data_IF_567990917717
#
_entry.id   IF_567990917717
#
_cell.length_a   1.000
_cell.length_b   1.000
_cell.length_c   1.000
_cell.angle_alpha   90.00
_cell.angle_beta   90.00
_cell.angle_gamma   90.00
#
_symmetry.space_group_name_H-M   'P 1'
#
loop_
_entity.id
_entity.type
_entity.pdbx_description
1 polymer ?
#
# COMPACT_ATOMS: atom_id res chain seq x y z
N UNK A 1 13.32 -8.71 -21.53
CA UNK A 1 13.12 -10.33 -20.97
C UNK A 1 11.44 -10.41 -21.20
N UNK A 2 10.64 -11.44 -22.09
CA UNK A 2 9.37 -11.68 -22.09
C UNK A 2 8.69 -12.05 -20.94
N UNK A 3 7.78 -11.58 -19.97
CA UNK A 3 7.07 -12.87 -19.07
C UNK A 3 7.11 -14.24 -19.55
N UNK A 4 7.04 -14.54 -20.33
CA UNK A 4 7.26 -16.14 -20.85
C UNK A 4 8.46 -16.80 -20.66
N UNK A 5 9.43 -15.89 -20.76
CA UNK A 5 10.94 -16.27 -20.34
C UNK A 5 11.42 -16.38 -18.76
N UNK A 6 10.66 -14.67 -18.07
CA UNK A 6 10.65 -14.90 -16.80
C UNK A 6 10.42 -16.30 -16.30
N UNK A 7 9.07 -16.69 -16.84
CA UNK A 7 8.53 -17.98 -16.27
C UNK A 7 8.81 -18.93 -16.44
N UNK A 8 9.63 -19.52 -17.58
CA UNK A 8 10.62 -20.46 -17.97
C UNK A 8 11.82 -20.52 -16.86
N UNK A 9 12.34 -19.62 -16.86
CA UNK A 9 13.34 -19.69 -16.02
C UNK A 9 13.13 -19.98 -14.30
N UNK A 10 12.00 -19.21 -14.10
CA UNK A 10 11.74 -19.46 -12.67
C UNK A 10 11.30 -21.03 -12.04
N UNK A 11 10.43 -22.05 -13.69
CA UNK A 11 10.23 -23.67 -13.70
C UNK A 11 11.67 -24.13 -13.39
N UNK A 12 12.23 -23.49 -14.20
CA UNK A 12 14.00 -24.17 -14.42
C UNK A 12 14.73 -24.21 -13.29
N UNK A 13 14.65 -23.40 -12.06
CA UNK A 13 15.31 -22.62 -10.87
C UNK A 13 16.49 -22.15 -11.84
N UNK A 14 16.44 -21.46 -12.56
CA UNK A 14 17.74 -21.30 -14.08
C UNK A 14 18.69 -19.83 -12.85
N UNK A 15 20.00 -20.39 -12.46
CA UNK A 15 20.90 -19.62 -11.47
C UNK A 15 21.20 -18.26 -12.14
N UNK A 16 21.21 -18.05 -14.18
CA UNK A 16 21.73 -17.35 -14.55
C UNK A 16 20.26 -16.54 -14.86
N UNK A 17 19.69 -16.16 -14.06
CA UNK A 17 18.16 -15.15 -13.80
C UNK A 17 18.57 -14.98 -12.05
N UNK A 18 18.80 -15.12 -10.93
CA UNK A 18 18.75 -15.07 -10.11
C UNK A 18 19.39 -13.35 -9.68
N UNK A 19 18.56 -12.94 -9.23
CA UNK A 19 18.59 -11.64 -8.76
C UNK A 19 18.10 -10.66 -10.15
N UNK A 20 17.89 -11.64 -11.40
CA UNK A 20 17.32 -10.32 -12.49
C UNK A 20 15.74 -10.19 -12.29
N UNK A 21 15.27 -10.81 -11.70
CA UNK A 21 14.02 -10.12 -11.25
C UNK A 21 13.03 -11.34 -10.34
N UNK A 22 12.17 -11.11 -9.84
CA UNK A 22 11.54 -11.51 -8.47
C UNK A 22 9.77 -12.45 -9.12
N UNK A 23 9.89 -13.62 -9.09
CA UNK A 23 8.48 -14.18 -8.81
C UNK A 23 7.69 -14.19 -8.08
N UNK A 24 6.78 -13.77 -8.29
CA UNK A 24 5.73 -13.34 -7.15
C UNK A 24 4.32 -14.40 -7.67
N UNK A 25 4.04 -14.89 -6.41
CA UNK A 25 3.03 -16.24 -6.82
C UNK A 25 1.70 -15.45 -6.26
N UNK A 26 0.60 -15.09 -6.73
CA UNK A 26 -0.69 -14.46 -6.83
C UNK A 26 -1.23 -15.13 -5.51
N UNK A 27 -1.82 -16.13 -5.66
CA UNK A 27 -2.11 -17.07 -4.74
C UNK A 27 -1.56 -17.16 -3.84
N UNK A 28 -0.59 -17.14 -3.15
CA UNK A 28 0.18 -17.25 -1.75
C UNK A 28 0.40 -16.23 -1.37
N UNK A 29 0.86 -15.02 -2.10
CA UNK A 29 1.24 -13.68 -1.90
C UNK A 29 2.44 -13.55 -1.52
N UNK A 30 3.24 -15.01 -1.84
CA UNK A 30 5.20 -15.36 -1.60
C UNK A 30 5.77 -14.70 -3.19
N UNK A 31 6.72 -13.89 -2.37
CA UNK A 31 7.70 -13.62 -3.82
C UNK A 31 9.10 -14.55 -3.65
N UNK A 32 9.78 -14.64 -4.82
CA UNK A 32 10.74 -15.82 -5.14
C UNK A 32 12.06 -15.44 -5.44
N UNK A 33 13.12 -15.70 -5.69
CA UNK A 33 13.97 -16.05 -6.40
C UNK A 33 13.86 -17.10 -7.67
N UNK A 34 14.73 -16.78 -8.44
CA UNK A 34 14.70 -18.02 -9.75
C UNK A 34 14.88 -19.41 -9.16
N UNK A 35 15.99 -19.44 -8.43
CA UNK A 35 16.68 -20.47 -7.55
C UNK A 35 15.72 -20.88 -7.02
N UNK A 36 14.53 -20.28 -6.49
CA UNK A 36 13.75 -21.05 -5.18
C UNK A 36 13.29 -22.90 -5.53
N UNK A 37 13.38 -23.31 -5.08
CA UNK A 37 13.02 -25.04 -4.66
C UNK A 37 11.61 -25.05 -4.28
N UNK A 38 10.49 -24.44 -3.98
CA UNK A 38 9.46 -24.46 -3.55
C UNK A 38 8.84 -24.91 -4.79
N UNK A 39 7.52 -25.54 -4.56
CA UNK A 39 6.36 -26.32 -5.53
C UNK A 39 5.92 -24.68 -6.50
N UNK A 40 6.28 -24.82 -7.92
CA UNK A 40 6.88 -24.08 -8.62
C UNK A 40 4.72 -23.77 -9.03
N UNK A 41 4.52 -22.47 -9.07
CA UNK A 41 3.38 -22.18 -9.52
C UNK A 41 2.56 -22.51 -10.84
N UNK A 42 1.31 -22.11 -11.62
CA UNK A 42 0.90 -22.39 -12.85
C UNK A 42 1.22 -20.95 -13.21
N UNK A 43 1.35 -21.11 -14.45
CA UNK A 43 1.89 -19.49 -14.80
C UNK A 43 0.68 -18.17 -14.98
N UNK A 44 -0.50 -18.60 -14.86
CA UNK A 44 -1.42 -17.55 -14.50
C UNK A 44 -1.44 -17.02 -12.95
N UNK A 45 -1.23 -17.75 -12.34
CA UNK A 45 -0.62 -17.29 -11.04
C UNK A 45 0.39 -16.81 -10.43
N UNK A 46 1.23 -16.22 -11.47
CA UNK A 46 2.68 -15.80 -11.92
C UNK A 46 2.73 -14.19 -12.29
N UNK A 47 3.63 -13.17 -11.64
CA UNK A 47 3.78 -11.78 -11.66
C UNK A 47 5.30 -11.86 -11.43
N UNK A 48 5.84 -10.78 -12.11
CA UNK A 48 7.16 -10.59 -12.02
C UNK A 48 7.76 -9.50 -11.87
N UNK A 49 8.44 -9.30 -10.88
CA UNK A 49 9.11 -7.63 -10.60
C UNK A 49 10.39 -7.91 -10.87
N UNK A 50 10.51 -6.62 -10.94
CA UNK A 50 12.52 -6.05 -11.66
C UNK A 50 13.07 -6.26 -10.31
N UNK A 51 12.63 -5.89 -9.09
CA UNK A 51 13.26 -6.20 -7.72
C UNK A 51 12.45 -5.91 -6.66
N UNK A 52 13.01 -6.48 -5.57
CA UNK A 52 12.86 -6.56 -3.96
C UNK A 52 11.73 -5.51 -3.56
N UNK A 53 11.76 -4.30 -4.10
CA UNK A 53 11.46 -3.39 -3.58
C UNK A 53 10.45 -3.47 -4.22
N UNK A 54 9.70 -3.75 -5.41
CA UNK A 54 8.59 -3.52 -5.89
C UNK A 54 7.76 -4.75 -6.03
N UNK A 55 7.94 -6.02 -5.49
CA UNK A 55 7.54 -6.93 -4.82
C UNK A 55 6.64 -7.05 -3.96
N UNK A 56 7.73 -6.95 -2.90
CA UNK A 56 7.65 -6.43 -1.19
C UNK A 56 6.48 -5.35 -1.20
N UNK A 57 6.52 -3.96 -2.37
CA UNK A 57 5.34 -2.75 -1.99
C UNK A 57 4.73 -3.57 -3.00
N UNK A 58 4.36 -4.19 -3.55
CA UNK A 58 3.15 -4.78 -4.32
C UNK A 58 2.41 -6.59 -3.42
N UNK A 59 2.85 -5.93 -1.88
CA UNK A 59 2.36 -6.81 -0.79
C UNK A 59 2.72 -8.53 -0.51
N UNK A 60 3.72 -9.08 -1.47
CA UNK A 60 4.15 -9.57 -1.55
C UNK A 60 5.15 -10.11 -0.36
N UNK A 61 4.73 -11.18 0.31
CA UNK A 61 5.88 -12.01 1.86
C UNK A 61 7.55 -12.08 0.73
N UNK A 62 8.52 -12.11 1.41
CA UNK A 62 9.67 -13.00 1.32
C UNK A 62 9.12 -14.22 1.13
N UNK A 63 9.83 -14.88 0.55
CA UNK A 63 9.44 -16.63 0.22
C UNK A 63 10.51 -17.03 1.75
N UNK A 64 10.32 -18.26 2.41
CA UNK A 64 11.20 -18.58 3.32
C UNK A 64 11.78 -19.60 3.07
N UNK A 65 11.86 -20.31 2.07
CA UNK A 65 12.62 -20.94 1.71
C UNK A 65 13.70 -20.72 1.13
N UNK A 66 13.52 -19.74 -0.23
CA UNK A 66 14.50 -19.32 -0.74
C UNK A 66 15.34 -18.29 -0.47
N UNK A 67 14.76 -17.54 1.07
CA UNK A 67 14.96 -16.24 1.77
C UNK A 67 16.03 -15.17 0.58
N UNK A 68 14.38 -14.58 -0.16
CA UNK A 68 15.04 -13.42 -1.11
C UNK A 68 15.56 -12.70 -1.01
N UNK A 69 15.33 -11.92 0.20
CA UNK A 69 16.33 -11.11 1.28
C UNK A 69 17.77 -11.33 1.21
N UNK A 70 17.92 -12.42 1.76
CA UNK A 70 19.30 -12.81 2.12
C UNK A 70 20.45 -12.76 1.02
N UNK A 71 20.43 -12.37 -0.35
CA UNK A 71 21.40 -13.07 -1.03
C UNK A 71 21.52 -11.65 -2.43
N UNK A 72 21.60 -10.45 -2.08
CA UNK A 72 21.63 -9.38 -2.92
C UNK A 72 23.22 -8.74 -2.81
N UNK A 73 23.75 -9.25 -2.12
CA UNK A 73 25.12 -9.10 -1.39
C UNK A 73 25.80 -9.43 0.19
N UNK A 74 26.62 -9.80 0.43
CA UNK A 74 27.25 -10.22 2.25
C UNK A 74 26.14 -9.03 2.51
N UNK A 75 25.12 -9.13 3.52
CA UNK A 75 24.74 -8.27 4.64
C UNK A 75 25.06 -8.34 5.63
N UNK A 76 25.73 -7.71 6.51
CA UNK A 76 26.14 -7.23 7.56
C UNK A 76 25.20 -8.27 8.59
N UNK A 77 26.00 -9.01 9.49
CA UNK A 77 25.53 -9.75 9.98
C UNK A 77 24.18 -9.16 11.00
N UNK A 78 24.65 -8.55 11.73
CA UNK A 78 23.36 -7.07 12.24
C UNK A 78 22.54 -6.97 11.51
N UNK A 79 22.39 -6.71 10.47
CA UNK A 79 21.38 -6.29 9.55
C UNK A 79 20.34 -7.49 9.17
N UNK A 80 21.31 -8.75 8.99
CA UNK A 80 20.39 -10.03 8.65
C UNK A 80 19.89 -10.55 10.00
N UNK A 81 20.15 -10.47 11.37
CA UNK A 81 19.90 -11.11 12.36
C UNK A 81 18.07 -9.78 12.46
N UNK A 82 18.41 -8.71 11.94
CA UNK A 82 17.18 -7.68 12.36
C UNK A 82 16.12 -7.95 11.17
N UNK A 83 17.11 -8.32 10.30
CA UNK A 83 15.55 -8.60 9.43
C UNK A 83 14.95 -9.93 9.33
N UNK A 84 15.57 -11.14 9.88
CA UNK A 84 14.75 -11.96 10.60
C UNK A 84 13.67 -11.69 11.66
N UNK A 85 14.32 -11.10 12.43
CA UNK A 85 13.59 -10.80 13.64
C UNK A 85 12.07 -10.09 12.89
N UNK A 86 12.30 -9.17 12.35
CA UNK A 86 11.17 -8.23 11.58
C UNK A 86 10.23 -9.73 10.36
N UNK A 87 10.75 -10.39 9.95
CA UNK A 87 10.18 -11.62 9.63
C UNK A 87 9.41 -12.47 10.15
N UNK A 88 10.06 -12.60 11.69
CA UNK A 88 9.72 -13.82 12.17
C UNK A 88 8.03 -13.12 13.12
N UNK A 89 8.32 -11.70 13.67
CA UNK A 89 7.46 -10.80 14.53
C UNK A 89 6.75 -10.22 13.46
N UNK A 90 5.17 -10.40 13.06
CA UNK A 90 4.52 -9.71 12.39
C UNK A 90 3.86 -8.29 13.39
N UNK A 91 4.33 -8.02 14.24
CA UNK A 91 4.01 -7.13 15.20
C UNK A 91 5.37 -6.11 15.54
N UNK A 92 6.61 -6.48 14.99
CA UNK A 92 7.85 -5.91 15.33
C UNK A 92 7.64 -4.25 14.41
N UNK A 93 8.22 -3.43 15.32
CA UNK A 93 8.08 -2.46 15.63
C UNK A 93 9.51 -1.72 16.43
N UNK A 94 10.15 -0.69 16.05
CA UNK A 94 11.66 -0.24 16.45
C UNK A 94 11.65 1.34 15.62
N UNK A 95 11.76 2.12 17.04
CA UNK A 95 12.22 3.30 16.96
C UNK A 95 13.85 3.60 16.37
N UNK A 96 13.83 5.23 16.30
CA UNK A 96 15.56 5.15 15.80
C UNK A 96 16.16 5.32 17.05
N UNK A 97 15.77 5.30 18.40
CA UNK A 97 16.42 5.59 20.16
C UNK A 97 16.44 3.55 19.52
N UNK A 98 15.56 3.18 20.11
CA UNK A 98 16.10 1.22 19.98
C UNK A 98 17.13 1.18 19.13
N UNK A 99 16.99 1.35 17.61
CA UNK A 99 18.04 1.18 16.88
C UNK A 99 19.62 1.86 17.32
N UNK A 100 19.55 2.63 17.89
CA UNK A 100 20.94 3.41 18.38
C UNK A 100 21.30 2.32 19.97
N UNK A 101 20.55 2.17 20.58
CA UNK A 101 20.64 1.09 21.43
C UNK A 101 21.44 0.06 21.20
N UNK A 102 20.99 -0.53 20.13
CA UNK A 102 21.08 -2.00 19.38
C UNK A 102 22.30 -2.03 18.35
N UNK A 103 23.27 -0.27 18.62
CA UNK A 103 24.45 -0.48 17.51
C UNK A 103 24.30 0.56 16.24
N UNK A 104 22.59 -0.06 15.69
CA UNK A 104 22.46 1.14 14.78
C UNK A 104 22.98 1.89 14.09
N UNK A 105 23.57 3.00 13.40
CA UNK A 105 23.22 4.22 13.11
C UNK A 105 22.11 4.41 11.96
N UNK A 106 21.02 5.15 12.27
CA UNK A 106 19.74 5.21 11.90
C UNK A 106 19.66 5.52 10.29
N UNK A 107 20.64 6.41 9.96
CA UNK A 107 20.72 6.85 8.71
C UNK A 107 21.72 6.06 7.67
N UNK A 108 22.63 5.50 8.21
CA UNK A 108 23.19 4.49 8.23
C UNK A 108 22.80 3.51 7.17
N UNK A 109 21.97 2.42 8.34
CA UNK A 109 20.44 1.16 8.32
C UNK A 109 19.77 1.86 7.29
N UNK A 110 19.14 3.20 7.08
CA UNK A 110 18.60 3.82 6.24
C UNK A 110 19.11 3.64 4.76
N UNK A 111 20.13 4.36 4.53
CA UNK A 111 20.70 4.45 3.06
C UNK A 111 20.98 3.07 2.55
N UNK A 112 21.38 2.52 3.24
CA UNK A 112 21.85 0.77 3.47
C UNK A 112 20.76 0.18 2.24
N UNK A 113 19.45 0.06 3.32
CA UNK A 113 18.32 -0.20 2.85
C UNK A 113 17.61 0.53 1.71
N UNK A 114 17.86 1.62 1.68
CA UNK A 114 17.66 2.27 -0.13
C UNK A 114 18.52 1.65 -0.92
N UNK A 115 19.44 1.38 -0.55
CA UNK A 115 20.55 1.28 -1.72
C UNK A 115 20.75 -0.54 -2.40
N UNK A 116 19.81 -1.37 -1.06
CA UNK A 116 19.65 -2.24 -1.66
C UNK A 116 18.15 -2.98 -1.66
N UNK A 117 17.55 -2.39 -0.94
CA UNK A 117 15.94 -2.70 -1.55
C UNK A 117 15.15 -1.73 -1.81
N UNK A 118 15.54 -0.01 -1.83
CA UNK A 118 15.07 0.93 -2.46
C UNK A 118 14.43 1.56 -1.39
N UNK A 119 13.82 1.10 -0.18
CA UNK A 119 13.15 1.63 0.24
C UNK A 119 13.84 1.76 2.28
N UNK A 120 13.08 2.01 3.23
CA UNK A 120 13.70 2.43 4.29
C UNK A 120 13.20 1.08 5.28
N UNK A 121 14.35 0.76 5.94
CA UNK A 121 13.73 -0.17 7.34
C UNK A 121 12.34 -0.31 7.93
N UNK A 122 12.20 0.74 8.00
CA UNK A 122 10.76 1.03 8.71
C UNK A 122 9.69 1.19 7.69
N UNK A 123 9.81 1.20 6.66
CA UNK A 123 8.50 0.83 5.32
C UNK A 123 8.85 -0.59 5.17
N UNK A 124 9.92 -1.12 5.09
CA UNK A 124 9.99 -2.78 5.43
C UNK A 124 9.26 -3.48 6.13
N UNK A 125 9.57 -3.08 7.33
CA UNK A 125 8.70 -3.76 8.64
C UNK A 125 6.82 -3.19 8.45
N UNK A 126 6.66 -1.92 8.23
CA UNK A 126 5.16 -1.71 7.74
C UNK A 126 4.45 -2.73 7.54
N UNK A 127 5.11 -2.61 6.00
CA UNK A 127 4.43 -4.04 4.99
C UNK A 127 4.99 -4.96 5.12
N UNK A 128 5.95 -5.36 5.99
CA UNK A 128 5.43 -6.98 6.52
C UNK A 128 4.24 -7.04 7.58
N UNK A 129 4.09 -6.15 8.49
CA UNK A 129 3.05 -6.13 9.51
C UNK A 129 1.70 -6.11 8.62
N UNK A 130 1.94 -5.14 7.52
CA UNK A 130 0.41 -5.06 6.62
C UNK A 130 0.55 -6.63 5.87
N UNK A 131 1.46 -7.18 5.65
CA UNK A 131 1.17 -8.70 4.67
C UNK A 131 1.24 -9.89 5.47
N UNK A 132 1.30 -9.30 6.86
CA UNK A 132 0.85 -10.29 7.56
C UNK A 132 -0.02 -10.72 8.42
N UNK A 133 -0.79 -9.76 8.70
CA UNK A 133 -2.12 -9.03 8.96
C UNK A 133 -3.14 -9.45 7.70
N UNK A 134 -2.29 -9.78 6.85
CA UNK A 134 -3.27 -9.58 5.34
C UNK A 134 -3.29 -11.36 4.65
N UNK A 135 -1.88 -11.99 4.62
CA UNK A 135 -1.67 -13.05 4.53
C UNK A 135 -3.10 -14.44 5.41
N UNK A 136 -3.12 -13.72 6.45
CA UNK A 136 -3.87 -15.35 7.14
C UNK A 136 -5.19 -15.32 6.75
N UNK A 137 -5.63 -14.59 5.58
CA UNK A 137 -6.95 -14.97 5.36
C UNK A 137 -7.00 -15.47 3.69
N UNK A 138 -5.97 -16.00 3.42
CA UNK A 138 -6.16 -16.78 1.94
C UNK A 138 -6.40 -17.87 1.97
N UNK A 139 -7.43 -18.94 2.68
CA UNK A 139 -7.96 -20.11 1.89
C UNK A 139 -9.83 -19.24 2.01
N UNK A 140 -10.33 -19.39 0.69
CA UNK A 140 -11.09 -19.11 0.09
C UNK A 140 -12.43 -19.47 0.65
N UNK A 141 -12.66 -19.40 1.56
CA UNK A 141 -14.09 -19.63 2.43
C UNK A 141 -14.55 -18.23 3.24
N UNK A 142 -15.22 -17.77 3.02
CA UNK A 142 -16.28 -16.48 3.83
C UNK A 142 -15.28 -15.92 4.91
N UNK A 143 -15.23 -14.75 4.79
CA UNK A 143 -14.83 -14.50 5.78
C UNK A 143 -15.66 -14.52 7.63
N UNK A 144 -16.72 -15.24 7.47
CA UNK A 144 -16.96 -15.96 8.62
C UNK A 144 -16.43 -17.68 8.55
N UNK A 145 -16.14 -18.31 7.70
CA UNK A 145 -15.84 -19.34 7.98
C UNK A 145 -14.36 -19.59 7.94
N UNK A 146 -13.22 -18.13 7.31
CA UNK A 146 -12.04 -18.56 7.71
C UNK A 146 -11.78 -18.25 8.95
N UNK A 147 -12.73 -17.42 9.87
CA UNK A 147 -12.54 -16.98 11.40
C UNK A 147 -12.55 -18.16 12.03
N UNK A 148 -13.72 -19.10 11.83
CA UNK A 148 -14.09 -20.75 12.31
C UNK A 148 -12.54 -21.68 12.12
N UNK A 149 -12.34 -21.55 10.60
CA UNK A 149 -11.41 -22.56 10.65
C UNK A 149 -10.09 -22.60 10.89
N UNK A 150 -9.31 -21.21 11.29
CA UNK A 150 -7.94 -20.66 12.10
C UNK A 150 -8.02 -21.07 13.36
N UNK A 151 -9.16 -21.18 14.07
CA UNK A 151 -8.68 -21.98 15.71
C UNK A 151 -9.54 -20.41 16.45
N UNK A 152 -10.63 -19.71 15.59
CA UNK A 152 -11.21 -18.55 16.17
C UNK A 152 -12.53 -18.67 16.32
N UNK A 153 -12.98 -18.91 17.41
CA UNK A 153 -14.54 -19.14 17.60
C UNK A 153 -15.53 -18.30 17.20
N UNK A 154 -14.79 -16.70 17.02
CA UNK A 154 -15.67 -15.97 16.07
C UNK A 154 -15.20 -14.53 15.39
N UNK A 155 -15.91 -13.87 14.82
CA UNK A 155 -15.75 -12.49 13.45
C UNK A 155 -14.59 -11.23 14.64
N UNK A 156 -15.35 -11.74 16.14
CA UNK A 156 -14.51 -10.88 17.14
C UNK A 156 -13.27 -11.37 17.77
N UNK A 157 -13.08 -12.64 17.40
CA UNK A 157 -11.80 -12.65 17.84
C UNK A 157 -10.44 -12.95 16.68
N UNK A 158 -11.07 -12.81 15.34
CA UNK A 158 -10.06 -12.40 14.18
C UNK A 158 -9.79 -10.56 14.28
N UNK A 159 -11.14 -9.72 14.76
CA UNK A 159 -11.14 -8.20 14.47
C UNK A 159 -10.17 -8.15 16.05
N UNK A 160 -9.90 -9.15 16.82
CA UNK A 160 -9.14 -8.63 17.74
C UNK A 160 -7.43 -9.02 17.73
N UNK A 161 -7.49 -9.81 17.10
CA UNK A 161 -6.15 -10.11 16.40
C UNK A 161 -5.58 -9.13 15.25
N UNK A 162 -6.76 -8.52 14.14
CA UNK A 162 -6.45 -7.70 13.42
C UNK A 162 -5.89 -6.46 13.87
N UNK A 163 -6.46 -6.03 15.13
CA UNK A 163 -6.38 -4.80 16.15
C UNK A 163 -5.11 -4.74 16.63
N UNK A 164 -4.71 -6.12 17.08
CA UNK A 164 -3.31 -6.01 17.65
C UNK A 164 -2.24 -5.70 16.66
N UNK A 165 -2.59 -5.93 15.12
CA UNK A 165 -1.39 -5.92 13.90
C UNK A 165 -1.58 -4.44 13.91
N UNK A 166 -2.69 -3.88 13.19
CA UNK A 166 -2.74 -2.59 12.42
C UNK A 166 -2.91 -1.38 13.65
N UNK A 167 -3.92 -2.17 14.88
CA UNK A 167 -3.87 -1.04 16.04
C UNK A 167 -4.70 -0.52 16.12
N UNK A 168 -5.63 -0.75 17.05
CA UNK A 168 -6.78 -0.36 17.87
C UNK A 168 -7.20 -1.53 18.92
N UNK A 169 -7.22 -1.11 19.91
CA UNK A 169 -8.13 -2.61 21.55
C UNK A 169 -9.03 -2.52 20.88
N UNK A 170 -10.30 -3.31 20.85
CA UNK A 170 -11.39 -3.74 21.16
C UNK A 170 -11.78 -3.43 23.06
N UNK A 171 -11.71 -2.29 22.95
CA UNK A 171 -12.41 -1.69 24.34
C UNK A 171 -13.68 -1.09 24.45
N UNK A 172 -14.46 -0.75 23.10
CA UNK A 172 -15.68 0.04 23.28
C UNK A 172 -16.38 -0.39 21.78
N UNK A 173 -16.02 -1.78 21.55
CA UNK A 173 -17.07 -2.15 20.50
C UNK A 173 -17.97 -3.69 21.41
N UNK A 174 -19.42 -2.75 21.27
CA UNK A 174 -20.91 -3.90 21.75
C UNK A 174 -20.75 -4.68 20.99
N UNK A 175 -21.36 -5.97 21.47
CA UNK A 175 -21.48 -7.46 21.18
C UNK A 175 -21.60 -7.16 19.28
N UNK A 176 -21.69 -6.27 18.78
CA UNK A 176 -21.83 -5.74 17.18
C UNK A 176 -21.20 -4.95 16.45
N UNK A 177 -20.59 -4.67 15.43
CA UNK A 177 -20.27 -3.74 15.15
C UNK A 177 -21.14 -2.93 14.36
N UNK A 178 -21.21 -1.41 14.86
CA UNK A 178 -22.76 -1.21 13.54
C UNK A 178 -22.15 -0.59 12.34
N UNK A 179 -20.92 -0.36 12.04
CA UNK A 179 -20.78 -0.24 10.91
C UNK A 179 -19.59 -1.00 10.45
N UNK A 180 -19.39 -1.21 9.23
CA UNK A 180 -18.13 -2.26 8.73
C UNK A 180 -17.61 -1.71 7.33
N UNK A 181 -16.37 -1.52 7.63
CA UNK A 181 -15.45 -1.54 6.83
C UNK A 181 -14.95 -2.49 5.96
N UNK A 182 -15.01 -2.65 4.48
CA UNK A 182 -14.55 -3.94 3.38
C UNK A 182 -13.13 -3.47 2.80
N UNK A 183 -12.33 -3.94 2.94
CA UNK A 183 -10.56 -3.62 2.30
C UNK A 183 -10.76 -4.79 0.98
N UNK A 184 -10.44 -3.91 0.37
CA UNK A 184 -9.03 -4.89 -0.80
C UNK A 184 -8.19 -4.65 -1.47
N UNK A 185 -7.23 -5.71 -1.39
CA UNK A 185 -6.09 -5.28 -2.41
C UNK A 185 -5.78 -5.69 -3.54
N UNK A 186 -4.81 -4.76 -4.52
CA UNK A 186 -4.66 -5.10 -5.77
C UNK A 186 -3.68 -4.54 -6.38
N UNK A 187 -3.15 -4.99 -7.62
CA UNK A 187 -1.75 -4.77 -8.06
C UNK A 187 -1.66 -3.54 -8.77
N UNK A 188 -0.91 -2.38 -8.98
CA UNK A 188 -1.04 -1.11 -9.68
C UNK A 188 0.50 -0.89 -10.39
N UNK A 189 0.54 -0.34 -12.03
CA UNK A 189 1.82 -0.25 -12.25
C UNK A 189 2.83 0.81 -11.21
N UNK A 190 2.35 1.32 -10.30
CA UNK A 190 2.86 1.87 -9.10
C UNK A 190 2.92 1.44 -7.90
N UNK A 191 2.83 0.11 -8.00
CA UNK A 191 2.97 -0.31 -6.37
C UNK A 191 1.51 -1.01 -6.02
N UNK A 192 1.36 -1.83 -5.40
CA UNK A 192 -0.52 -1.92 -4.97
C UNK A 192 -0.65 -0.85 -3.76
N UNK A 193 -2.43 -1.24 -4.27
CA UNK A 193 -3.38 -0.24 -3.63
C UNK A 193 -4.10 -1.08 -2.70
N UNK A 194 -4.60 -0.48 -1.92
CA UNK A 194 -5.55 -0.82 -1.08
C UNK A 194 -7.11 0.30 -1.13
N UNK A 195 -8.00 -0.62 -1.32
CA UNK A 195 -9.37 0.21 -1.41
C UNK A 195 -9.71 -0.38 -0.14
N UNK A 196 -10.31 0.65 0.63
CA UNK A 196 -11.84 0.51 1.76
C UNK A 196 -12.62 1.54 1.72
N UNK A 197 -14.01 0.37 1.54
CA UNK A 197 -15.13 1.32 1.51
C UNK A 197 -15.76 0.82 2.71
N UNK A 198 -17.35 1.39 2.69
CA UNK A 198 -18.58 0.98 3.62
C UNK A 198 -19.47 0.87 2.34
N UNK A 199 -20.75 0.94 3.16
CA UNK A 199 -21.74 0.63 2.30
C UNK A 199 -22.48 2.33 1.43
N UNK A 200 -21.68 3.27 1.98
CA UNK A 200 -21.66 4.06 1.13
C UNK A 200 -20.90 4.89 0.08
N UNK A 201 -19.94 4.22 0.35
CA UNK A 201 -18.87 4.50 -0.98
C UNK A 201 -17.05 4.90 -0.60
N UNK A 202 -16.06 4.62 -0.88
CA UNK A 202 -14.91 4.73 -0.96
C UNK A 202 -14.62 5.28 0.31
N UNK A 203 -13.87 4.77 1.38
CA UNK A 203 -13.79 5.62 2.25
C UNK A 203 -11.81 5.75 2.21
N UNK A 204 -10.95 4.86 1.62
CA UNK A 204 -9.53 5.08 1.32
C UNK A 204 -9.09 4.21 0.23
N UNK A 205 -8.36 5.12 -0.61
CA UNK A 205 -7.67 4.29 -1.59
C UNK A 205 -6.11 4.84 -1.34
N UNK A 206 -5.19 4.28 -1.30
CA UNK A 206 -3.60 4.30 -0.90
C UNK A 206 -2.67 3.60 -1.20
N UNK A 207 -1.18 4.25 -1.09
CA UNK A 207 0.19 2.68 -1.65
C UNK A 207 -0.23 2.21 -0.38
N UNK A 208 -0.19 0.68 -0.68
CA UNK A 208 0.25 -0.17 0.41
C UNK A 208 1.75 -0.04 1.45
N UNK A 209 2.70 0.59 1.00
CA UNK A 209 3.91 1.17 1.60
C UNK A 209 3.94 2.90 2.29
N UNK A 210 2.89 3.52 1.68
CA UNK A 210 2.60 4.80 3.00
C UNK A 210 3.19 4.73 4.32
N UNK A 211 3.44 5.75 4.33
CA UNK A 211 4.10 6.15 5.50
C UNK A 211 2.54 6.12 6.99
N UNK A 212 1.51 6.55 6.38
CA UNK A 212 0.50 7.05 7.69
C UNK A 212 -0.56 6.04 7.31
N UNK A 213 -0.78 4.89 6.36
CA UNK A 213 -1.21 3.86 6.10
C UNK A 213 -1.95 3.54 7.30
N UNK A 214 -1.48 2.79 8.76
CA UNK A 214 -1.96 2.10 9.64
C UNK A 214 -2.85 3.16 10.41
N UNK A 215 -2.14 4.90 10.27
CA UNK A 215 -2.59 5.56 11.04
C UNK A 215 -3.85 5.89 10.71
N UNK A 216 -4.14 6.06 9.23
CA UNK A 216 -5.45 6.01 8.39
C UNK A 216 -6.23 5.51 8.51
N UNK A 217 -6.23 3.79 8.72
CA UNK A 217 -6.43 2.54 9.12
C UNK A 217 -7.57 3.08 10.71
N UNK A 218 -6.81 3.20 11.88
CA UNK A 218 -6.91 3.83 12.96
C UNK A 218 -8.21 4.99 13.18
N UNK A 219 -8.07 6.18 12.36
CA UNK A 219 -8.48 7.32 11.95
C UNK A 219 -10.02 6.76 11.51
N UNK A 220 -9.78 6.33 10.51
CA UNK A 220 -11.25 5.75 9.56
C UNK A 220 -12.06 5.14 10.46
N UNK A 221 -11.31 4.19 11.11
CA UNK A 221 -12.25 3.25 12.45
C UNK A 221 -12.99 4.00 13.31
N UNK A 222 -11.69 4.56 13.91
CA UNK A 222 -12.27 5.70 14.90
C UNK A 222 -13.68 6.98 14.34
N UNK A 223 -13.12 7.44 13.19
CA UNK A 223 -14.54 8.65 12.59
C UNK A 223 -15.39 7.60 12.37
N UNK A 224 -16.11 6.68 11.58
CA UNK A 224 -16.93 6.45 10.93
C UNK A 224 -17.47 5.15 12.39
N UNK A 225 -16.63 4.71 13.55
CA UNK A 225 -16.92 4.13 14.56
C UNK A 225 -17.04 2.13 14.16
N UNK A 226 -16.43 2.28 12.61
CA UNK A 226 -16.72 0.59 11.99
C UNK A 226 -15.26 -0.46 12.75
N UNK A 227 -15.47 -1.29 11.87
CA UNK A 227 -14.38 -2.04 12.14
C UNK A 227 -14.19 -2.34 10.91
N UNK A 228 -12.75 -3.12 10.91
CA UNK A 228 -11.97 -2.92 9.02
C UNK A 228 -11.77 -4.42 9.18
N UNK A 229 -12.75 -5.40 7.87
CA UNK A 229 -12.82 -6.76 7.58
C UNK A 229 -11.75 -6.95 6.44
N UNK A 230 -11.51 -7.79 5.83
CA UNK A 230 -10.96 -8.02 4.46
C UNK A 230 -12.33 -8.19 3.74
N UNK A 231 -13.01 -8.07 2.53
CA UNK A 231 -13.91 -8.05 1.95
C UNK A 231 -13.90 -7.36 0.40
N UNK A 232 -15.21 -7.67 -0.17
CA UNK A 232 -15.25 -6.68 -1.53
C UNK A 232 -16.60 -6.33 -1.44
N UNK A 233 -17.07 -5.13 -2.12
CA UNK A 233 -18.08 -4.50 -2.06
C UNK A 233 -18.30 -3.75 -3.50
N UNK A 234 -19.16 -3.23 -3.96
CA UNK A 234 -20.15 -2.80 -4.79
C UNK A 234 -18.46 -1.42 -5.53
N UNK A 235 -18.02 -0.50 -4.49
CA UNK A 235 -17.41 0.48 -4.36
C UNK A 235 -15.61 0.07 -4.47
N UNK A 236 -15.18 -1.47 -3.75
CA UNK A 236 -13.94 -1.27 -3.73
C UNK A 236 -13.80 -2.44 -5.44
N UNK A 237 -14.59 -3.01 -5.61
CA UNK A 237 -14.60 -3.41 -6.94
C UNK A 237 -14.74 -2.56 -8.55
N UNK A 238 -15.49 -1.45 -8.18
CA UNK A 238 -15.27 -0.66 -8.83
C UNK A 238 -14.53 0.57 -9.23
N UNK A 239 -14.12 0.74 -7.74
CA UNK A 239 -12.67 1.79 -7.43
C UNK A 239 -11.52 0.77 -8.29
N UNK A 240 -11.59 -0.38 -8.16
CA UNK A 240 -10.03 -0.66 -8.61
C UNK A 240 -10.32 -1.35 -10.27
N UNK A 241 -11.53 -1.58 -10.88
CA UNK A 241 -11.93 -1.29 -12.20
C UNK A 241 -11.51 -0.27 -12.77
N UNK A 242 -11.98 1.26 -12.21
CA UNK A 242 -11.88 2.55 -13.19
C UNK A 242 -10.23 2.53 -12.41
N UNK A 243 -9.94 2.26 -11.38
CA UNK A 243 -7.84 2.25 -11.79
C UNK A 243 -7.46 1.65 -12.19
N UNK A 244 -7.88 0.46 -12.68
CA UNK A 244 -7.24 -0.27 -14.32
C UNK A 244 -7.53 0.83 -15.32
N UNK A 245 -8.85 1.00 -15.52
CA UNK A 245 -8.74 1.79 -16.62
C UNK A 245 -8.18 3.04 -16.83
N UNK A 246 -7.97 3.46 -15.91
CA UNK A 246 -6.86 5.18 -16.03
C UNK A 246 -5.58 4.41 -15.58
N UNK A 247 -5.32 3.53 -15.54
CA UNK A 247 -3.88 3.25 -15.94
C UNK A 247 -3.63 2.34 -17.52
N UNK A 248 -4.67 2.07 -18.13
CA UNK A 248 -4.69 1.75 -19.63
C UNK A 248 -5.23 3.17 -20.12
N UNK A 249 -5.13 4.18 -19.53
CA UNK A 249 -5.56 5.54 -20.31
C UNK A 249 -6.65 5.32 -20.78
N UNK A 250 -7.82 4.72 -20.88
CA UNK A 250 -9.05 4.57 -21.19
C UNK A 250 -10.18 5.07 -19.94
N UNK A 251 -9.90 5.57 -18.68
CA UNK A 251 -10.36 6.38 -18.21
C UNK A 251 -10.06 7.93 -18.02
N UNK A 252 -10.65 8.68 -18.19
CA UNK A 252 -10.11 10.15 -17.80
C UNK A 252 -10.75 10.99 -16.21
N UNK A 253 -12.42 10.15 -16.36
CA UNK A 253 -13.02 10.69 -14.90
C UNK A 253 -13.28 9.70 -13.96
N UNK A 254 -13.48 9.95 -12.53
CA UNK A 254 -13.64 8.75 -11.68
C UNK A 254 -15.28 9.06 -11.31
N UNK A 255 -16.37 8.12 -11.28
CA UNK A 255 -17.56 7.99 -10.90
C UNK A 255 -17.95 7.08 -9.56
N UNK A 256 -16.84 6.63 -9.15
CA UNK A 256 -17.41 6.15 -7.99
C UNK A 256 -17.50 7.01 -6.55
N UNK A 257 -18.66 6.84 -5.91
CA UNK A 257 -18.88 7.37 -4.73
C UNK A 257 -17.76 7.35 -3.52
N UNK A 258 -17.64 8.30 -2.91
CA UNK A 258 -16.62 8.88 -2.10
C UNK A 258 -17.26 8.79 -0.26
N UNK A 259 -16.62 8.38 0.73
CA UNK A 259 -17.29 8.87 1.75
C UNK A 259 -16.14 8.83 2.57
N UNK A 260 -15.15 10.13 1.66
CA UNK A 260 -13.69 10.29 2.77
C UNK A 260 -14.02 11.15 4.07
N UNK A 261 -14.01 10.89 5.60
CA UNK A 261 -14.37 11.94 6.01
C UNK A 261 -13.09 12.52 6.43
N UNK A 262 -13.41 13.85 6.65
CA UNK A 262 -12.85 14.95 6.93
C UNK A 262 -13.03 16.43 7.41
N UNK A 263 -12.37 17.69 7.75
CA UNK A 263 -12.72 18.78 8.21
C UNK A 263 -13.80 19.48 7.08
N UNK A 264 -14.86 20.34 7.55
CA UNK A 264 -15.16 20.81 6.71
C UNK A 264 -14.66 21.98 5.48
N UNK A 265 -13.00 21.99 6.21
CA UNK A 265 -11.87 23.14 5.25
C UNK A 265 -11.14 22.05 4.59
N UNK A 266 -11.37 20.50 4.81
CA UNK A 266 -10.38 19.33 3.82
C UNK A 266 -11.32 19.27 2.97
N UNK A 267 -12.49 19.13 3.21
CA UNK A 267 -13.78 18.65 2.28
C UNK A 267 -13.89 19.61 0.94
N UNK A 268 -13.79 20.93 1.37
CA UNK A 268 -13.58 21.90 0.55
C UNK A 268 -12.32 21.94 -0.67
N UNK A 269 -11.13 21.70 -0.09
CA UNK A 269 -9.84 21.60 -0.95
C UNK A 269 -9.92 20.30 -1.73
N UNK A 270 -10.65 18.99 -1.09
CA UNK A 270 -10.62 17.82 -1.91
C UNK A 270 -11.81 18.12 -2.91
N UNK A 271 -13.05 18.93 -2.93
CA UNK A 271 -13.56 19.31 -3.44
C UNK A 271 -13.19 20.39 -4.93
N UNK A 272 -12.36 21.05 -4.48
CA UNK A 272 -11.16 21.77 -5.42
C UNK A 272 -10.33 21.26 -6.12
N UNK A 273 -9.60 19.70 -5.51
CA UNK A 273 -9.04 19.26 -6.37
C UNK A 273 -9.80 18.60 -7.31
N UNK A 274 -10.61 17.73 -6.89
CA UNK A 274 -11.66 16.76 -8.35
C UNK A 274 -11.95 17.94 -9.14
N UNK A 275 -11.71 19.48 -9.25
CA UNK A 275 -12.54 19.80 -10.51
C UNK A 275 -10.84 20.52 -11.38
N UNK A 276 -9.77 19.85 -11.09
CA UNK A 276 -8.87 20.14 -11.53
C UNK A 276 -8.49 18.99 -13.07
N UNK A 277 -9.05 19.09 -14.75
CA UNK A 277 -9.12 18.64 -15.17
C UNK A 277 -8.10 17.48 -15.55
N UNK A 278 -8.63 15.92 -16.30
CA UNK A 278 -7.32 15.39 -16.07
C UNK A 278 -6.14 15.69 -17.44
N UNK A 279 -4.69 16.14 -17.46
CA UNK A 279 -3.80 15.78 -18.02
C UNK A 279 -3.23 18.02 -17.74
N UNK A 280 -4.34 18.53 -16.59
CA UNK A 280 -4.22 19.79 -16.32
C UNK A 280 -3.63 19.46 -14.73
N UNK A 281 -2.63 21.03 -14.50
CA UNK A 281 -2.33 20.79 -13.21
C UNK A 281 -2.24 22.71 -12.19
N UNK A 282 -2.83 22.75 -11.20
CA UNK A 282 -2.58 23.75 -10.46
C UNK A 282 -1.36 24.01 -9.23
N UNK A 283 -1.34 25.12 -8.56
CA UNK A 283 -0.57 25.63 -7.79
C UNK A 283 -1.90 25.67 -6.62
N UNK A 284 -0.71 25.68 -5.76
CA UNK A 284 -1.30 25.79 -4.54
C UNK A 284 -2.05 27.33 -4.11
N UNK A 285 -1.56 28.24 -4.40
CA UNK A 285 -2.06 29.45 -4.30
C UNK A 285 -3.27 29.39 -5.59
N UNK A 286 -3.37 28.99 -6.67
CA UNK A 286 -4.68 28.53 -7.46
C UNK A 286 -5.48 28.17 -6.83
N UNK A 287 -5.62 26.93 -5.87
CA UNK A 287 -6.21 26.39 -5.05
C UNK A 287 -6.75 27.34 -4.11
N UNK A 288 -5.91 27.71 -3.55
CA UNK A 288 -6.61 28.95 -2.29
C UNK A 288 -7.58 29.92 -2.79
N UNK A 289 -7.20 30.37 -4.10
CA UNK A 289 -8.09 31.29 -4.79
C UNK A 289 -9.21 30.58 -5.38
N UNK A 290 -9.54 29.45 -5.72
CA UNK A 290 -10.27 29.01 -6.11
C UNK A 290 -11.71 28.55 -5.10
N UNK A 291 -11.37 28.71 -3.89
CA UNK A 291 -11.72 27.94 -2.69
C UNK A 291 -11.96 29.26 -2.04
N UNK A 292 -12.00 30.89 -2.73
CA UNK A 292 -12.00 32.19 -2.40
C UNK A 292 -11.61 32.51 -0.88
N UNK A 293 -10.34 31.87 -0.49
CA UNK A 293 -9.24 32.43 0.37
C UNK A 293 -7.68 32.01 -0.07
N UNK A 294 -7.00 33.10 -0.41
CA UNK A 294 -6.24 33.33 -1.23
C UNK A 294 -4.79 33.27 -0.11
N UNK A 295 -5.32 33.54 1.14
CA UNK A 295 -4.26 33.36 2.38
C UNK A 295 -3.82 31.96 3.01
N UNK A 296 -4.58 30.53 2.19
CA UNK A 296 -4.87 29.47 3.02
C UNK A 296 -4.03 28.40 2.66
N UNK A 297 -2.93 29.17 1.42
CA UNK A 297 -1.93 28.46 0.51
C UNK A 297 -0.96 27.12 1.57
N UNK A 298 -0.71 27.45 2.65
CA UNK A 298 0.02 26.37 3.35
C UNK A 298 -0.90 25.26 3.75
N UNK A 299 -1.99 25.55 4.14
CA UNK A 299 -3.66 25.24 4.62
C UNK A 299 -3.75 24.16 3.98
N UNK A 300 -4.32 24.36 2.31
CA UNK A 300 -4.58 23.39 1.08
C UNK A 300 -3.24 22.91 1.36
N UNK A 301 -2.09 23.49 1.43
CA UNK A 301 -1.26 22.05 1.35
C UNK A 301 -1.37 21.26 2.17
N UNK A 302 -1.18 21.38 3.44
CA UNK A 302 -1.40 20.19 4.33
C UNK A 302 -2.81 19.27 4.13
N UNK A 303 -4.04 19.74 3.78
CA UNK A 303 -5.11 19.34 3.27
C UNK A 303 -4.74 18.68 1.91
N UNK A 304 -4.49 18.85 1.21
CA UNK A 304 -3.88 17.79 -0.11
C UNK A 304 -2.92 16.97 0.54
N UNK A 305 -2.17 16.48 1.45
CA UNK A 305 -1.41 15.69 2.35
C UNK A 305 -2.31 14.96 2.95
N UNK A 306 -3.27 15.22 3.44
CA UNK A 306 -4.17 14.30 4.24
C UNK A 306 -5.57 13.70 3.30
N UNK A 307 -5.43 13.78 1.56
CA UNK A 307 -5.80 13.30 1.22
C UNK A 307 -6.04 11.39 1.12
N UNK A 308 -6.89 10.89 1.66
CA UNK A 308 -6.56 9.31 1.54
C UNK A 308 -7.44 9.04 0.46
N UNK A 309 -7.98 9.53 -0.53
CA UNK A 309 -8.26 8.83 -1.84
C UNK A 309 -7.29 9.17 -2.78
N UNK A 310 -6.48 8.40 -3.34
CA UNK A 310 -5.31 8.60 -4.10
C UNK A 310 -6.21 8.68 -5.24
N UNK A 311 -5.31 9.66 -6.47
CA UNK A 311 -5.31 9.15 -8.31
C UNK A 311 -6.84 9.85 -8.33
N UNK A 312 -7.85 8.93 -7.68
CA UNK A 312 -9.26 9.71 -7.92
C UNK A 312 -9.74 11.29 -7.10
N UNK A 313 -8.90 11.32 -5.94
CA UNK A 313 -9.04 12.65 -5.48
C UNK A 313 -7.44 13.61 -6.14
N UNK A 314 -7.38 13.75 -7.10
CA UNK A 314 -6.10 14.06 -7.55
C UNK A 314 -5.04 15.36 -7.34
N UNK A 315 -4.94 14.80 -6.18
CA UNK A 315 -3.49 15.60 -5.39
C UNK A 315 -2.50 15.60 -5.99
N UNK A 316 -2.27 14.65 -7.10
CA UNK A 316 -0.80 14.55 -7.28
C UNK A 316 -0.80 16.18 -8.66
N UNK A 317 -2.22 16.20 -9.08
CA UNK A 317 -2.18 18.04 -9.68
C UNK A 317 -1.78 19.21 -9.44
N UNK A 318 -1.14 18.78 -8.18
CA UNK A 318 -1.28 20.16 -7.60
C UNK A 318 0.32 20.38 -6.95
N UNK A 319 0.68 21.62 -7.88
CA UNK A 319 2.43 21.65 -7.84
C UNK A 319 3.00 23.03 -7.19
N UNK A 320 3.92 23.45 -6.94
CA UNK A 320 4.67 24.54 -6.65
C UNK A 320 4.32 25.40 -7.87
N UNK A 321 4.23 26.85 -7.37
CA UNK A 321 4.20 28.07 -8.36
C UNK A 321 5.33 28.08 -9.29
N UNK A 322 6.59 27.38 -9.44
CA UNK A 322 7.76 27.06 -10.43
C UNK A 322 7.82 26.13 -10.87
N UNK A 323 6.59 25.10 -11.19
CA UNK A 323 6.55 24.40 -11.63
C UNK A 323 7.22 23.41 -10.43
N UNK A 324 7.88 23.00 -9.38
CA UNK A 324 8.42 22.08 -8.68
C UNK A 324 7.61 20.83 -8.52
N UNK A 325 7.86 19.43 -8.41
CA UNK A 325 6.97 18.59 -7.50
C UNK A 325 7.59 18.76 -6.66
N UNK A 326 6.28 19.24 -5.51
CA UNK A 326 6.72 19.03 -3.76
C UNK A 326 5.75 18.28 -3.07
N UNK A 327 5.79 17.38 -2.33
CA UNK A 327 5.05 16.59 -1.13
C UNK A 327 3.66 15.82 -1.78
N UNK A 328 4.31 14.31 -1.79
CA UNK A 328 2.88 13.24 -2.49
C UNK A 328 3.32 12.52 -1.65
N UNK A 329 1.79 11.98 -0.93
CA UNK A 329 1.88 10.70 0.36
C UNK A 329 2.27 9.65 -0.22
N UNK A 330 1.99 9.42 -1.52
CA UNK A 330 2.60 8.23 -2.13
C UNK A 330 4.26 8.51 -2.83
N UNK A 331 4.96 9.67 -2.27
CA UNK A 331 6.54 9.58 -3.08
C UNK A 331 6.54 10.38 -3.99
N UNK A 332 7.09 11.23 -4.42
CA UNK A 332 7.53 12.05 -5.61
C UNK A 332 7.80 11.91 -6.94
N UNK A 333 8.01 10.53 -7.15
CA UNK A 333 8.48 9.46 -8.46
C UNK A 333 6.89 8.89 -9.16
N UNK A 334 6.11 8.64 -7.80
CA UNK A 334 4.77 8.68 -8.40
C UNK A 334 3.52 9.80 -9.13
N UNK A 335 3.92 10.90 -8.49
CA UNK A 335 3.68 12.56 -8.62
C UNK A 335 4.01 12.47 -9.93
N UNK A 336 5.46 12.35 -10.45
CA UNK A 336 6.05 11.87 -11.80
C UNK A 336 5.29 11.39 -12.85
N UNK A 337 5.27 10.26 -12.28
CA UNK A 337 4.37 9.24 -12.91
C UNK A 337 3.22 9.76 -13.68
N UNK A 338 2.44 9.95 -12.31
CA UNK A 338 0.97 10.28 -12.81
C UNK A 338 0.94 11.46 -13.55
N UNK A 339 1.36 12.57 -13.52
CA UNK A 339 1.68 13.66 -14.34
C UNK A 339 1.95 13.66 -16.19
N UNK A 340 2.92 12.64 -16.22
CA UNK A 340 3.72 12.14 -17.12
C UNK A 340 2.15 10.93 -17.95
N UNK A 341 1.99 10.05 -17.23
CA UNK A 341 0.83 9.29 -17.75
C UNK A 341 -0.60 9.71 -18.22
N UNK A 342 -1.51 10.92 -17.74
CA UNK A 342 -2.19 11.48 -18.03
C UNK A 342 -1.70 12.83 -19.54
N UNK A 343 -0.36 13.00 -19.08
CA UNK A 343 -0.28 13.69 -20.46
C UNK A 343 -0.35 13.12 -22.10
N UNK A 344 0.70 11.92 -21.51
CA UNK A 344 0.72 10.80 -22.81
C UNK A 344 -0.90 10.67 -23.23
N UNK A 345 -1.97 10.61 -22.30
CA UNK A 345 -3.23 10.00 -23.03
C UNK A 345 -4.26 10.80 -22.99
N UNK A 346 -3.50 12.38 -23.23
CA UNK A 346 -4.65 13.22 -23.70
C UNK A 346 -5.67 13.72 -24.68
#
# INVERSE_FOLDING_TARGET
>A
MTDNEKYTALVEKNADFDGAFFAAVKTTGIFCRTTCTARKPKRENVCFYDSIQDALSAGYRPCKICRPMESANQIPKEIAELLAEAQENPQFRITEWELRQRGFDPNTLRRWFQKHYGMTFQAFCRMSRINAAFGAIKDGNSVLDAALGSGYSSASGFATAFDKIIGTAPGRAGKEPKNVLVYQRFDTPLGPMIAVANETGLCLLEFGDRRMLESEFSDLQKRLGAVLLPGKNEFTEAAILQLLEYFAGERKTFSVPLHAPGTAFQQRVWAALREIPYGETRSYGEIAAAMSNPGAVRAVGTANGMNRIAIMIPCHRVIGADGTLTGYGGGLWRKDWLLKHERAHL
#
